data_IF_496445809257
#
_entry.id   IF_496445809257
#
_cell.length_a   1.000
_cell.length_b   1.000
_cell.length_c   1.000
_cell.angle_alpha   90.00
_cell.angle_beta   90.00
_cell.angle_gamma   90.00
#
_symmetry.space_group_name_H-M   'P 1'
#
loop_
_entity.id
_entity.type
_entity.pdbx_description
1 polymer ?
#
# COMPACT_ATOMS: atom_id res chain seq x y z
N UNK A 1 34.36 23.26 -18.60
CA UNK A 1 33.14 22.30 -18.16
C UNK A 1 33.09 21.98 -17.04
N UNK A 2 32.04 21.46 -16.03
CA UNK A 2 31.91 20.76 -15.14
C UNK A 2 32.23 19.24 -15.50
N UNK A 3 33.36 18.65 -14.48
CA UNK A 3 33.73 17.17 -14.59
C UNK A 3 32.57 16.07 -13.85
N UNK A 4 31.57 15.87 -15.08
CA UNK A 4 30.94 14.83 -14.84
C UNK A 4 30.51 13.68 -14.07
N UNK A 5 32.16 13.47 -13.42
CA UNK A 5 32.53 12.35 -12.29
C UNK A 5 32.26 13.01 -11.26
N UNK A 6 32.43 14.12 -10.90
CA UNK A 6 32.19 15.05 -9.57
C UNK A 6 30.24 14.32 -9.10
N UNK A 7 29.60 13.97 -9.38
CA UNK A 7 28.19 13.89 -9.31
C UNK A 7 28.40 11.77 -8.54
N UNK A 8 29.51 11.30 -8.52
CA UNK A 8 29.65 9.87 -8.00
C UNK A 8 29.81 10.10 -6.77
N UNK A 9 28.47 9.40 -5.69
CA UNK A 9 28.71 9.19 -4.74
C UNK A 9 29.87 8.00 -4.38
N UNK A 10 30.72 8.78 -3.28
CA UNK A 10 32.20 7.93 -2.80
C UNK A 10 31.80 6.73 -2.00
N UNK A 11 32.58 5.29 -2.22
CA UNK A 11 32.11 4.03 -1.72
C UNK A 11 31.95 4.39 -0.16
N UNK A 12 33.42 5.48 0.16
CA UNK A 12 33.43 5.38 1.60
C UNK A 12 32.08 6.47 2.43
N UNK A 13 31.10 7.07 1.69
CA UNK A 13 29.99 7.90 1.87
C UNK A 13 28.82 6.39 2.43
N UNK A 14 28.89 5.41 1.36
CA UNK A 14 27.94 4.45 1.46
C UNK A 14 28.53 3.79 2.93
N UNK A 15 29.88 3.59 2.90
CA UNK A 15 30.48 2.78 4.40
C UNK A 15 29.51 3.56 5.48
N UNK A 16 29.95 5.08 5.79
CA UNK A 16 29.10 5.63 6.74
C UNK A 16 28.33 5.42 7.41
N UNK A 17 27.76 5.83 6.06
CA UNK A 17 25.72 5.61 6.59
C UNK A 17 25.53 3.73 7.08
N UNK A 18 26.17 3.05 6.19
CA UNK A 18 25.77 1.76 6.85
C UNK A 18 25.78 1.76 8.00
N UNK A 19 27.56 1.69 8.61
CA UNK A 19 28.02 1.85 9.73
C UNK A 19 27.13 2.39 10.62
N UNK A 20 26.85 3.86 10.76
CA UNK A 20 25.40 4.43 11.26
C UNK A 20 24.60 3.75 11.12
N UNK A 21 23.56 2.87 10.44
CA UNK A 21 22.38 2.06 10.73
C UNK A 21 22.84 0.97 11.59
N UNK A 22 24.09 0.12 11.38
CA UNK A 22 24.23 -0.76 12.17
C UNK A 22 24.82 -0.84 13.38
N UNK A 23 24.74 0.31 13.66
CA UNK A 23 25.34 0.82 15.84
C UNK A 23 24.24 -0.16 16.35
N UNK A 24 25.19 -0.87 17.76
CA UNK A 24 23.78 -0.99 18.15
C UNK A 24 22.79 0.33 19.32
N UNK A 25 23.53 1.23 19.51
CA UNK A 25 23.39 2.49 20.08
C UNK A 25 22.27 2.98 19.29
N UNK A 26 21.99 3.26 18.35
CA UNK A 26 21.56 3.94 16.56
C UNK A 26 20.23 3.94 17.26
N UNK A 27 19.03 5.08 18.03
CA UNK A 27 17.97 5.11 18.48
C UNK A 27 16.86 4.78 17.16
N UNK A 28 17.30 5.18 15.93
CA UNK A 28 16.23 4.71 14.91
C UNK A 28 15.79 3.56 14.41
N UNK A 29 17.05 2.60 14.37
CA UNK A 29 16.82 1.11 13.82
C UNK A 29 16.93 0.08 15.18
N UNK A 30 17.37 0.85 16.43
CA UNK A 30 16.63 0.07 17.81
C UNK A 30 15.65 0.01 17.70
N UNK A 31 14.14 1.12 17.85
CA UNK A 31 13.14 1.16 18.14
C UNK A 31 12.33 0.60 16.96
N UNK A 32 12.98 0.37 15.85
CA UNK A 32 12.17 -0.44 14.70
C UNK A 32 12.24 -1.82 15.06
N UNK A 33 13.45 -2.47 15.17
CA UNK A 33 13.84 -3.61 15.88
C UNK A 33 12.52 -4.17 16.91
N UNK A 34 12.61 -2.98 17.58
CA UNK A 34 11.83 -3.33 19.00
C UNK A 34 9.90 -3.50 18.71
N UNK A 35 9.99 -2.54 17.68
CA UNK A 35 8.43 -2.85 17.03
C UNK A 35 8.40 -4.34 16.27
N UNK A 36 8.96 -4.82 15.48
CA UNK A 36 9.36 -5.92 14.98
C UNK A 36 9.23 -7.12 15.49
N UNK A 37 10.19 -6.68 16.66
CA UNK A 37 9.99 -8.38 17.66
C UNK A 37 8.95 -8.41 18.47
N UNK A 38 8.12 -7.04 18.71
CA UNK A 38 6.94 -7.41 19.48
C UNK A 38 5.78 -8.23 18.26
N UNK A 39 6.41 -8.50 17.13
CA UNK A 39 5.20 -9.49 16.68
C UNK A 39 5.64 -10.66 16.82
N UNK A 40 6.69 -11.14 16.69
CA UNK A 40 7.29 -12.04 16.91
C UNK A 40 8.72 -12.41 15.66
N UNK A 41 9.26 -10.93 15.27
CA UNK A 41 10.23 -11.13 14.43
C UNK A 41 9.43 -11.01 13.06
N UNK A 42 10.52 -11.29 12.06
CA UNK A 42 10.33 -11.33 9.84
C UNK A 42 9.62 -12.21 9.96
N UNK A 43 9.90 -13.60 10.43
CA UNK A 43 9.46 -14.71 9.41
C UNK A 43 8.07 -15.49 10.12
N UNK A 44 7.25 -14.75 11.65
CA UNK A 44 6.41 -14.97 12.53
C UNK A 44 5.42 -13.58 11.38
N UNK A 45 6.25 -12.59 11.49
CA UNK A 45 4.99 -11.30 10.64
C UNK A 45 4.45 -11.68 9.26
N UNK A 46 5.57 -12.33 8.48
CA UNK A 46 5.17 -12.80 7.18
C UNK A 46 4.15 -14.33 6.93
N UNK A 47 4.28 -14.73 7.99
CA UNK A 47 3.86 -16.51 7.97
C UNK A 47 2.40 -15.93 8.74
N UNK A 48 2.33 -15.39 9.42
CA UNK A 48 1.01 -14.75 9.95
C UNK A 48 0.32 -13.83 8.56
N UNK A 49 1.05 -12.96 8.33
CA UNK A 49 0.38 -12.45 6.68
C UNK A 49 -0.10 -13.28 5.70
N UNK A 50 0.92 -13.99 5.07
CA UNK A 50 0.17 -14.49 4.59
C UNK A 50 -1.15 -16.22 4.62
N UNK A 51 -1.07 -16.63 6.14
CA UNK A 51 -2.26 -17.13 6.28
C UNK A 51 -3.96 -16.29 6.55
N UNK A 52 -3.57 -15.01 7.07
CA UNK A 52 -4.55 -13.90 7.07
C UNK A 52 -5.26 -13.51 6.02
N UNK A 53 -4.38 -13.74 4.49
CA UNK A 53 -4.75 -13.01 3.38
C UNK A 53 -5.44 -14.36 3.10
N UNK A 54 -5.33 -15.13 3.33
CA UNK A 54 -6.28 -16.29 2.54
C UNK A 54 -7.55 -16.35 2.52
N UNK A 55 -7.98 -16.36 1.42
CA UNK A 55 -9.93 -15.91 0.95
C UNK A 55 -10.76 -16.78 1.88
N UNK A 56 -10.64 -17.89 2.31
CA UNK A 56 -11.40 -19.14 3.07
C UNK A 56 -11.18 -18.52 4.42
N UNK A 57 -10.04 -17.69 5.10
CA UNK A 57 -9.54 -17.43 5.89
C UNK A 57 -10.56 -16.18 6.50
N UNK A 58 -10.54 -15.02 5.15
CA UNK A 58 -11.42 -13.97 5.26
C UNK A 58 -12.31 -14.39 5.13
N UNK A 59 -12.87 -15.27 4.45
CA UNK A 59 -14.40 -15.39 4.44
C UNK A 59 -15.10 -16.17 5.65
N UNK A 60 -14.70 -16.81 6.29
CA UNK A 60 -14.48 -17.54 7.29
C UNK A 60 -14.68 -16.46 8.45
N UNK A 61 -13.93 -15.69 8.92
CA UNK A 61 -13.95 -14.52 9.66
C UNK A 61 -15.32 -13.49 9.40
N UNK A 62 -15.81 -13.27 8.34
CA UNK A 62 -16.75 -12.59 8.22
C UNK A 62 -18.14 -13.59 8.42
N UNK A 63 -18.10 -14.76 8.63
CA UNK A 63 -19.26 -15.32 8.90
C UNK A 63 -19.67 -15.44 9.96
N UNK A 64 -17.94 -15.81 10.80
CA UNK A 64 -18.61 -15.39 12.11
C UNK A 64 -18.97 -14.54 12.62
N UNK A 65 -18.29 -13.11 12.19
CA UNK A 65 -19.10 -11.71 11.88
C UNK A 65 -20.50 -12.01 12.13
N UNK A 66 -21.36 -12.55 11.43
CA UNK A 66 -22.30 -12.60 10.78
C UNK A 66 -22.61 -11.24 9.56
N UNK A 67 -21.27 -10.99 9.33
CA UNK A 67 -21.08 -9.63 8.27
C UNK A 67 -21.88 -10.29 6.96
N UNK A 68 -23.00 -8.73 6.62
CA UNK A 68 -24.02 -8.73 5.50
C UNK A 68 -23.08 -9.02 4.09
N UNK A 69 -21.84 -9.07 4.09
CA UNK A 69 -20.66 -8.61 3.08
C UNK A 69 -20.74 -10.52 2.34
N UNK A 70 -20.85 -11.18 3.21
CA UNK A 70 -20.48 -12.82 2.66
C UNK A 70 -21.28 -13.02 1.40
N UNK A 71 -22.73 -12.61 1.46
CA UNK A 71 -23.35 -12.68 0.07
C UNK A 71 -23.25 -12.63 -1.11
N UNK A 72 -22.65 -10.91 -0.97
CA UNK A 72 -22.46 -10.51 -2.55
C UNK A 72 -20.68 -10.84 -2.65
N UNK A 73 -20.15 -10.90 -1.83
CA UNK A 73 -18.55 -11.65 -1.74
C UNK A 73 -18.53 -12.85 -2.35
N UNK A 74 -19.65 -14.09 -1.99
CA UNK A 74 -20.07 -15.24 -2.57
C UNK A 74 -21.07 -15.30 -4.35
N UNK A 75 -21.73 -14.25 -4.21
CA UNK A 75 -21.54 -13.83 -5.77
C UNK A 75 -20.68 -13.75 -6.74
N UNK A 76 -19.71 -12.57 -6.06
CA UNK A 76 -18.70 -12.17 -7.00
C UNK A 76 -17.93 -13.59 -7.29
N UNK A 77 -17.54 -14.79 -6.30
CA UNK A 77 -17.16 -15.73 -6.71
C UNK A 77 -17.75 -16.37 -7.78
N UNK A 78 -18.67 -16.71 -7.63
CA UNK A 78 -19.75 -17.41 -9.07
C UNK A 78 -19.23 -16.21 -10.36
N UNK A 79 -19.38 -15.08 -10.19
CA UNK A 79 -19.33 -14.42 -11.26
C UNK A 79 -17.73 -14.80 -12.23
N UNK A 80 -16.88 -14.96 -11.23
CA UNK A 80 -15.51 -15.33 -11.69
C UNK A 80 -15.50 -16.85 -12.08
N UNK A 81 -16.25 -17.45 -11.72
CA UNK A 81 -16.16 -19.10 -12.14
C UNK A 81 -16.58 -19.33 -12.86
N UNK A 82 -17.68 -18.57 -13.16
CA UNK A 82 -18.99 -18.13 -14.58
C UNK A 82 -17.46 -17.45 -15.92
N UNK A 83 -16.61 -17.26 -15.25
CA UNK A 83 -15.98 -16.32 -16.47
C UNK A 83 -16.58 -15.00 -16.96
N UNK A 84 -17.62 -14.61 -16.81
CA UNK A 84 -18.24 -13.39 -16.71
C UNK A 84 -17.68 -12.24 -16.96
N UNK A 85 -16.75 -11.68 -16.48
CA UNK A 85 -15.76 -10.75 -17.01
C UNK A 85 -15.50 -10.97 -18.26
N UNK A 86 -15.25 -9.48 -19.15
CA UNK A 86 -14.52 -9.73 -20.10
C UNK A 86 -13.05 -9.97 -20.47
N UNK A 87 -12.39 -10.92 -21.18
CA UNK A 87 -10.76 -11.47 -21.04
C UNK A 87 -10.14 -9.78 -22.13
N UNK A 88 -8.78 -9.49 -21.50
CA UNK A 88 -8.44 -8.29 -22.16
C UNK A 88 -8.12 -8.46 -24.00
N UNK A 89 -8.21 -9.99 -24.24
CA UNK A 89 -8.28 -9.80 -25.98
C UNK A 89 -9.73 -9.80 -26.22
N UNK A 90 -10.22 -10.14 -25.52
CA UNK A 90 -11.70 -9.19 -26.02
C UNK A 90 -12.35 -8.08 -26.14
N UNK A 91 -12.09 -7.84 -24.94
CA UNK A 91 -12.02 -6.05 -25.06
C UNK A 91 -11.07 -5.38 -25.92
N UNK A 92 -9.96 -5.59 -26.49
CA UNK A 92 -9.36 -5.27 -27.30
C UNK A 92 -9.80 -5.43 -28.47
N UNK A 93 -10.52 -6.48 -28.88
CA UNK A 93 -11.14 -6.67 -30.28
C UNK A 93 -12.30 -5.74 -30.22
N UNK A 94 -13.34 -5.83 -29.08
CA UNK A 94 -14.35 -4.41 -29.10
C UNK A 94 -14.27 -3.28 -29.44
N UNK A 95 -12.76 -3.32 -28.50
CA UNK A 95 -12.15 -1.01 -29.17
C UNK A 95 -11.74 -1.00 -30.62
N UNK A 96 -11.09 -2.11 -30.88
CA UNK A 96 -10.34 -2.10 -32.14
C UNK A 96 -10.93 -3.08 -33.26
N UNK A 97 -11.46 -3.86 -32.97
CA UNK A 97 -12.20 -4.22 -33.81
C UNK A 97 -10.94 -5.20 -34.78
N UNK A 98 -11.20 -5.57 -35.77
CA UNK A 98 -10.33 -6.35 -36.82
C UNK A 98 -9.19 -5.97 -36.34
N UNK A 99 -8.51 -4.94 -36.31
CA UNK A 99 -7.29 -4.14 -36.07
C UNK A 99 -6.82 -5.06 -34.80
N UNK A 100 -7.34 -5.16 -33.99
CA UNK A 100 -6.51 -6.31 -32.46
C UNK A 100 -6.27 -7.68 -33.08
N UNK A 101 -6.33 -7.92 -33.80
CA UNK A 101 -5.68 -9.08 -34.34
C UNK A 101 -3.72 -9.01 -35.34
N UNK A 102 -4.10 -8.02 -35.71
CA UNK A 102 -2.86 -7.52 -36.22
C UNK A 102 -2.04 -7.00 -35.74
N UNK A 103 -2.27 -6.01 -34.93
CA UNK A 103 -1.58 -5.50 -33.57
C UNK A 103 -0.81 -5.93 -32.31
N UNK A 104 0.80 -5.41 -31.97
CA UNK A 104 1.39 -5.57 -31.14
C UNK A 104 1.50 -4.67 -30.14
N UNK A 105 1.37 -5.48 -28.83
CA UNK A 105 0.88 -4.66 -27.86
C UNK A 105 2.42 -4.41 -27.23
N UNK A 106 2.76 -3.67 -26.76
CA UNK A 106 4.14 -3.25 -25.99
C UNK A 106 3.49 -3.31 -24.84
N UNK A 107 3.61 -4.60 -23.75
CA UNK A 107 3.65 -4.85 -22.77
C UNK A 107 4.73 -4.46 -21.59
N UNK A 108 6.03 -3.94 -22.32
CA UNK A 108 6.94 -3.38 -21.40
C UNK A 108 6.63 -1.91 -20.78
N UNK A 109 5.82 -1.64 -21.11
CA UNK A 109 4.40 -0.32 -20.47
C UNK A 109 3.74 -0.31 -20.21
N UNK A 110 3.13 -1.76 -19.70
CA UNK A 110 1.61 -2.56 -19.15
C UNK A 110 1.24 -1.12 -18.12
N UNK A 111 0.39 -0.31 -18.57
CA UNK A 111 -0.70 0.30 -17.64
C UNK A 111 -1.64 -0.25 -16.56
N UNK A 112 -1.75 0.10 -15.62
CA UNK A 112 -2.88 -0.15 -14.29
C UNK A 112 -3.61 0.83 -14.13
N UNK A 113 -4.86 0.05 -14.79
CA UNK A 113 -6.99 0.67 -14.70
C UNK A 113 -6.67 0.94 -13.03
N UNK A 114 -6.70 2.10 -12.42
CA UNK A 114 -6.78 2.07 -10.75
C UNK A 114 -8.46 2.57 -10.66
N UNK A 115 -9.05 2.30 -9.79
CA UNK A 115 -9.71 3.51 -8.77
C UNK A 115 -8.95 4.10 -7.95
N UNK A 116 -8.61 5.14 -8.10
CA UNK A 116 -7.83 6.08 -6.94
C UNK A 116 -8.44 6.26 -5.68
N UNK A 117 -9.83 6.28 -5.55
CA UNK A 117 -10.93 5.97 -4.31
C UNK A 117 -12.13 5.26 -4.14
N UNK A 118 -11.80 3.82 -3.71
CA UNK A 118 -12.73 2.85 -3.86
C UNK A 118 -13.02 2.98 -1.74
N UNK A 119 -13.77 3.72 -1.21
CA UNK A 119 -13.49 3.75 -0.16
C UNK A 119 -14.80 2.58 0.75
N UNK A 120 -16.22 1.96 0.09
CA UNK A 120 -16.91 1.14 0.73
C UNK A 120 -16.98 0.09 -0.33
N UNK A 121 -16.69 -1.28 -0.08
CA UNK A 121 -16.87 -2.13 -0.07
C UNK A 121 -18.23 -2.54 -1.11
N UNK A 122 -19.52 -2.30 -1.29
CA UNK A 122 -20.37 -2.35 -1.81
C UNK A 122 -20.00 -1.26 -3.69
N UNK A 123 -19.06 -0.61 -3.39
CA UNK A 123 -18.59 0.09 -4.61
C UNK A 123 -17.62 -0.68 -5.79
N UNK A 124 -17.15 -2.17 -5.09
CA UNK A 124 -16.57 -3.05 -5.58
C UNK A 124 -17.52 -4.18 -6.44
N UNK A 125 -18.82 -3.85 -6.05
CA UNK A 125 -20.04 -4.63 -6.53
C UNK A 125 -20.25 -4.20 -7.27
N UNK A 126 -20.90 -2.73 -7.22
CA UNK A 126 -21.36 -1.99 -8.14
C UNK A 126 -20.51 -1.64 -9.84
N UNK A 127 -19.27 -1.77 -9.31
CA UNK A 127 -17.75 -1.58 -10.45
C UNK A 127 -18.37 -3.02 -11.58
N UNK A 128 -18.40 -4.18 -10.46
CA UNK A 128 -18.15 -5.08 -10.94
C UNK A 128 -19.57 -5.89 -11.44
N UNK A 129 -20.44 -4.97 -11.73
CA UNK A 129 -21.75 -4.99 -12.18
C UNK A 129 -21.90 -3.91 -13.50
N UNK A 130 -21.24 -2.89 -13.37
CA UNK A 130 -20.83 -2.06 -14.53
C UNK A 130 -19.93 -3.40 -15.69
N UNK A 131 -19.14 -3.58 -14.90
CA UNK A 131 -18.14 -4.44 -16.03
C UNK A 131 -18.30 -5.48 -16.83
N UNK A 132 -19.44 -5.88 -16.13
CA UNK A 132 -19.74 -6.97 -16.23
C UNK A 132 -20.91 -6.94 -17.64
N UNK A 133 -22.26 -5.98 -17.34
CA UNK A 133 -23.14 -5.64 -18.02
C UNK A 133 -22.25 -4.79 -18.94
N UNK A 134 -21.43 -3.80 -19.09
CA UNK A 134 -21.05 -2.94 -20.01
C UNK A 134 -19.36 -3.51 -20.66
N UNK A 135 -19.65 -4.91 -20.40
CA UNK A 135 -17.91 -5.63 -20.99
C UNK A 135 -16.93 -4.85 -20.88
N UNK A 136 -17.17 -4.29 -19.98
CA UNK A 136 -15.52 -3.03 -19.54
C UNK A 136 -14.80 -4.00 -18.44
N UNK A 137 -13.37 -3.55 -18.26
CA UNK A 137 -12.34 -4.20 -17.72
C UNK A 137 -12.50 -3.91 -16.32
N UNK A 138 -12.21 -5.31 -15.32
CA UNK A 138 -12.39 -4.57 -13.82
C UNK A 138 -11.00 -4.05 -13.78
N UNK A 139 -10.87 -2.87 -13.00
CA UNK A 139 -9.94 -2.58 -12.75
C UNK A 139 -8.47 -3.30 -11.93
N UNK A 140 -7.62 -3.07 -12.27
CA UNK A 140 -6.27 -4.36 -11.55
C UNK A 140 -5.80 -3.48 -9.85
N UNK A 141 -6.06 -2.60 -9.62
CA UNK A 141 -6.01 -1.86 -8.55
C UNK A 141 -6.92 -0.62 -8.23
N UNK A 142 -6.74 -0.64 -6.43
CA UNK A 142 -8.35 -0.04 -5.93
C UNK A 142 -7.31 0.47 -5.06
N UNK A 143 -7.35 2.26 -4.30
CA UNK A 143 -6.80 3.09 -3.53
C UNK A 143 -8.13 3.34 -2.51
N UNK A 144 -7.39 2.46 -0.99
CA UNK A 144 -8.62 3.04 -0.32
C UNK A 144 -8.01 4.46 0.43
N UNK A 145 -8.68 5.53 0.79
CA UNK A 145 -8.09 6.85 1.76
C UNK A 145 -9.26 6.96 2.73
N UNK A 146 -10.13 5.81 3.34
CA UNK A 146 -10.69 5.71 4.32
C UNK A 146 -9.50 5.04 5.58
N UNK A 147 -9.87 5.89 6.52
CA UNK A 147 -8.85 4.89 8.08
C UNK A 147 -9.10 3.44 8.09
N UNK A 148 -8.36 2.45 7.95
CA UNK A 148 -8.57 1.68 8.24
C UNK A 148 -9.39 0.92 9.73
N UNK A 149 -9.29 2.05 10.87
CA UNK A 149 -9.82 1.69 12.37
C UNK A 149 -11.14 1.56 12.18
N UNK A 150 -11.60 2.50 11.00
CA UNK A 150 -13.11 2.98 11.18
C UNK A 150 -13.47 2.03 9.87
N UNK A 151 -12.70 1.22 9.20
CA UNK A 151 -13.60 0.19 7.82
C UNK A 151 -13.58 -1.51 8.59
N UNK A 152 -12.15 -1.18 10.00
CA UNK A 152 -12.42 -2.27 10.60
C UNK A 152 -13.58 -2.53 11.29
N UNK A 153 -14.14 -1.50 11.74
CA UNK A 153 -15.44 -1.59 12.50
C UNK A 153 -16.67 -1.91 12.14
N UNK A 154 -16.57 -1.76 11.11
CA UNK A 154 -17.94 -2.10 10.38
C UNK A 154 -17.41 -3.44 8.93
N UNK A 155 -16.27 -4.01 8.96
CA UNK A 155 -15.68 -5.13 8.65
C UNK A 155 -15.03 -5.23 7.04
N UNK A 156 -15.51 -4.21 6.78
CA UNK A 156 -15.35 -3.69 5.41
C UNK A 156 -13.25 -3.79 5.09
N UNK A 157 -12.39 -3.47 5.64
CA UNK A 157 -11.20 -4.49 5.76
C UNK A 157 -11.34 -5.75 5.15
N UNK A 158 -11.77 -6.52 5.90
CA UNK A 158 -11.73 -7.77 5.59
C UNK A 158 -12.65 -8.15 4.31
N UNK A 159 -13.64 -7.80 4.38
CA UNK A 159 -14.44 -7.63 3.08
C UNK A 159 -13.73 -6.94 1.55
N UNK A 160 -13.16 -6.32 1.67
CA UNK A 160 -12.43 -5.79 0.59
C UNK A 160 -11.61 -6.88 0.38
N UNK A 161 -10.00 -6.96 1.26
CA UNK A 161 -9.26 -7.96 1.65
C UNK A 161 -9.60 -9.52 0.14
N UNK A 162 -11.01 -9.94 0.71
CA UNK A 162 -11.59 -11.15 0.54
C UNK A 162 -11.69 -10.66 -1.46
N UNK A 163 -12.59 -9.73 -1.29
CA UNK A 163 -12.85 -9.35 -3.02
C UNK A 163 -11.67 -8.99 -3.87
N UNK A 164 -11.03 -8.26 -3.29
CA UNK A 164 -9.33 -8.42 -4.34
C UNK A 164 -8.54 -9.74 -4.43
N UNK A 165 -9.16 -10.72 -3.36
CA UNK A 165 -8.79 -12.25 -3.65
C UNK A 165 -9.33 -12.65 -4.81
N UNK A 166 -10.40 -12.40 -4.86
CA UNK A 166 -11.92 -12.80 -5.58
C UNK A 166 -11.37 -12.59 -7.17
N UNK A 167 -11.03 -11.49 -7.44
CA UNK A 167 -11.18 -10.26 -8.59
C UNK A 167 -9.44 -10.13 -8.70
N UNK A 168 -8.47 -10.71 -8.10
CA UNK A 168 -7.23 -10.89 -8.43
C UNK A 168 -6.69 -9.31 -8.56
N UNK A 169 -6.95 -8.35 -7.91
CA UNK A 169 -6.34 -7.10 -8.37
C UNK A 169 -5.81 -6.91 -6.54
N UNK A 170 -4.91 -5.54 -6.99
CA UNK A 170 -4.23 -4.91 -6.17
C UNK A 170 -4.96 -4.26 -5.17
N UNK A 171 -4.25 -3.93 -3.93
CA UNK A 171 -5.17 -2.38 -3.21
C UNK A 171 -4.71 -2.44 -2.20
N UNK A 172 -4.62 -0.73 -2.19
CA UNK A 172 -3.99 0.30 -1.05
C UNK A 172 -4.20 0.62 -0.14
N UNK A 173 -4.57 0.06 1.16
CA UNK A 173 -5.22 0.59 2.19
C UNK A 173 -4.55 2.18 3.01
N UNK A 174 -5.45 2.77 3.80
CA UNK A 174 -4.86 3.96 4.65
C UNK A 174 -5.11 3.72 6.15
N UNK A 175 -3.71 3.98 6.48
CA UNK A 175 -3.42 4.19 7.64
C UNK A 175 -3.39 5.16 8.64
N UNK A 176 -4.25 5.07 10.09
CA UNK A 176 -4.68 6.36 10.88
C UNK A 176 -3.66 7.06 11.44
N UNK A 177 -2.37 6.71 11.33
CA UNK A 177 -1.46 7.09 11.50
C UNK A 177 -0.63 8.41 10.36
N UNK A 178 -1.75 8.88 9.84
CA UNK A 178 -1.08 10.12 8.28
C UNK A 178 -1.39 11.09 9.05
N UNK A 179 -1.18 11.31 10.40
CA UNK A 179 -0.97 12.64 11.12
C UNK A 179 -2.75 13.50 11.61
N UNK A 180 -3.81 12.96 11.16
CA UNK A 180 -4.79 13.32 10.89
C UNK A 180 -5.38 12.91 12.53
N UNK A 181 -5.03 11.55 12.91
CA UNK A 181 -5.32 11.48 14.60
C UNK A 181 -5.02 12.11 15.73
N UNK A 182 -6.40 12.08 16.76
CA UNK A 182 -6.52 12.53 17.83
C UNK A 182 -4.44 12.28 18.30
N UNK A 183 -4.51 13.71 18.95
CA UNK A 183 -3.29 13.31 20.30
C UNK A 183 -4.21 13.54 21.55
N UNK A 184 -3.10 13.61 22.40
CA UNK A 184 -3.84 13.23 24.08
C UNK A 184 -5.07 14.27 24.70
N UNK A 185 -4.82 15.60 24.06
CA UNK A 185 -5.30 16.71 24.34
C UNK A 185 -6.88 16.49 23.72
N UNK A 186 -6.50 15.71 23.14
CA UNK A 186 -8.10 15.68 21.79
C UNK A 186 -7.75 16.62 20.45
N UNK A 187 -6.45 17.06 20.44
CA UNK A 187 -6.62 18.17 19.11
C UNK A 187 -6.12 17.12 18.24
N UNK A 188 -5.72 17.31 16.89
CA UNK A 188 -4.72 16.54 15.89
C UNK A 188 -3.57 16.89 16.52
N UNK A 189 -2.65 15.21 16.47
CA UNK A 189 -1.57 15.22 16.43
C UNK A 189 -0.11 15.62 16.11
N UNK A 190 -1.09 16.24 14.80
CA UNK A 190 0.11 16.68 13.87
C UNK A 190 0.02 18.25 14.16
N UNK A 191 1.23 18.96 14.42
CA UNK A 191 1.15 20.36 14.96
C UNK A 191 0.41 21.35 14.14
N UNK A 192 0.45 20.85 12.69
CA UNK A 192 -0.21 21.90 11.35
C UNK A 192 -1.56 21.62 11.16
N UNK A 193 -2.09 20.85 12.22
CA UNK A 193 -3.35 20.61 12.57
C UNK A 193 -3.86 20.92 13.36
N UNK A 194 -5.17 22.02 12.92
CA UNK A 194 -6.03 22.47 14.09
C UNK A 194 -6.84 24.15 14.19
N UNK A 195 -6.78 24.75 12.59
CA UNK A 195 -7.11 25.64 12.17
C UNK A 195 -7.52 25.51 11.10
N UNK A 196 -8.36 26.95 10.72
CA UNK A 196 -9.07 27.31 8.98
C UNK A 196 -7.55 27.42 7.96
N UNK A 197 -6.81 28.30 8.94
CA UNK A 197 -5.71 28.68 8.25
C UNK A 197 -4.61 27.27 7.72
N UNK A 198 -4.64 25.92 8.42
CA UNK A 198 -3.84 25.41 8.49
C UNK A 198 -4.06 23.94 7.81
N UNK A 199 -3.88 24.36 6.27
CA UNK A 199 -4.60 23.20 5.15
C UNK A 199 -2.76 22.23 5.19
N UNK A 200 -2.12 23.01 5.13
CA UNK A 200 -0.70 22.32 5.04
C UNK A 200 -0.42 20.78 6.21
N UNK A 201 -0.83 20.80 6.73
CA UNK A 201 -1.71 19.64 7.79
C UNK A 201 -2.20 18.48 7.31
N UNK A 202 -3.03 18.80 6.42
CA UNK A 202 -4.33 18.01 6.53
C UNK A 202 -3.65 16.86 5.46
N UNK A 203 -2.94 17.49 4.33
CA UNK A 203 -2.25 16.09 3.79
C UNK A 203 -0.90 15.37 4.56
N UNK A 204 -1.16 15.64 5.77
CA UNK A 204 -0.79 14.29 6.94
C UNK A 204 1.13 14.50 7.04
N UNK A 205 2.09 14.63 5.89
CA UNK A 205 2.89 14.76 6.08
C UNK A 205 3.95 15.55 6.85
N UNK A 206 3.39 17.10 6.63
CA UNK A 206 4.19 18.25 7.97
C UNK A 206 3.80 18.01 8.55
N UNK A 207 5.00 18.21 10.17
CA UNK A 207 4.46 18.63 11.39
C UNK A 207 4.21 17.40 11.77
N UNK A 208 4.34 15.92 11.67
CA UNK A 208 3.89 14.44 12.14
C UNK A 208 5.26 14.62 13.54
N UNK A 209 5.10 14.44 14.35
CA UNK A 209 6.10 14.15 15.36
C UNK A 209 6.81 13.22 15.69
N UNK A 210 8.03 12.75 16.49
CA UNK A 210 9.09 12.29 15.83
C UNK A 210 8.83 10.81 16.13
N UNK A 211 8.32 10.46 16.36
CA UNK A 211 7.59 9.30 17.33
C UNK A 211 6.90 8.61 16.04
N UNK A 212 6.13 9.21 14.71
CA UNK A 212 5.09 8.72 14.39
C UNK A 212 5.38 7.85 13.44
N UNK A 213 6.79 7.35 13.06
CA UNK A 213 7.16 6.54 12.11
C UNK A 213 7.06 5.29 12.64
N UNK A 214 7.18 5.08 13.66
CA UNK A 214 7.03 3.80 14.79
C UNK A 214 6.23 3.22 15.01
N UNK A 215 5.12 4.15 15.34
CA UNK A 215 3.97 4.08 15.63
C UNK A 215 3.11 3.75 14.17
N UNK A 216 3.34 4.21 12.93
CA UNK A 216 3.01 4.08 11.68
C UNK A 216 3.45 2.38 11.49
N UNK A 217 4.92 1.93 12.05
CA UNK A 217 5.34 0.56 11.58
C UNK A 217 4.22 -0.13 12.68
N UNK A 218 4.66 -0.05 13.79
CA UNK A 218 3.55 -0.82 14.91
C UNK A 218 1.85 -1.22 14.16
N UNK A 219 1.09 -0.15 13.81
CA UNK A 219 -0.06 0.07 13.16
C UNK A 219 0.28 -0.65 11.79
N UNK A 220 1.10 -0.95 11.20
CA UNK A 220 0.97 -1.63 9.71
C UNK A 220 1.37 -2.73 10.32
N UNK A 221 2.08 -3.30 10.84
CA UNK A 221 2.05 -4.49 11.40
C UNK A 221 1.00 -5.58 11.83
N UNK A 222 0.08 -4.32 13.06
CA UNK A 222 -0.88 -4.96 12.94
C UNK A 222 -1.66 -5.66 12.28
N UNK A 223 -2.34 -4.44 11.14
CA UNK A 223 -2.93 -4.90 10.09
C UNK A 223 -2.84 -6.41 8.76
N UNK A 224 -1.45 -6.04 8.74
CA UNK A 224 -0.48 -6.66 8.20
C UNK A 224 -0.74 -8.24 8.49
N UNK A 225 -0.31 -8.32 9.71
CA UNK A 225 -0.44 -9.54 10.66
C UNK A 225 -2.34 -10.24 10.89
N UNK A 226 -2.94 -9.51 10.90
CA UNK A 226 -4.00 -9.80 11.08
C UNK A 226 -5.10 -10.31 9.93
N UNK A 227 -5.30 -9.06 8.73
CA UNK A 227 -5.76 -9.22 7.63
C UNK A 227 -4.94 -9.34 6.44
N UNK A 228 -3.76 -9.54 6.43
CA UNK A 228 -2.98 -9.81 5.06
C UNK A 228 -2.90 -8.39 4.16
N UNK A 229 -2.81 -6.97 4.91
CA UNK A 229 -2.83 -5.91 4.43
C UNK A 229 -1.73 -5.54 4.02
N UNK A 230 -1.00 -6.01 2.51
CA UNK A 230 0.02 -5.67 2.21
C UNK A 230 0.67 -4.40 1.78
N UNK A 231 -0.10 -3.78 0.94
CA UNK A 231 -0.07 -2.87 0.45
C UNK A 231 -0.68 -1.32 1.41
N UNK A 232 0.00 -0.11 2.01
CA UNK A 232 -0.66 1.11 1.98
C UNK A 232 0.25 2.10 1.79
N UNK A 233 -0.87 3.31 2.26
CA UNK A 233 -0.12 4.83 1.63
C UNK A 233 0.20 5.57 2.49
N UNK A 234 1.48 5.68 2.02
CA UNK A 234 2.73 6.66 2.29
C UNK A 234 2.62 8.30 2.68
N UNK A 235 2.69 9.51 3.27
CA UNK A 235 2.79 10.61 2.78
C UNK A 235 4.06 10.95 3.75
N UNK A 236 4.42 10.06 4.95
CA UNK A 236 5.50 11.32 5.67
C UNK A 236 7.03 10.27 4.87
N UNK A 237 7.96 11.19 4.86
CA UNK A 237 9.06 10.87 4.38
C UNK A 237 10.13 10.03 5.56
N UNK A 238 9.67 10.16 6.96
CA UNK A 238 10.14 8.66 7.99
C UNK A 238 9.33 7.98 7.58
N UNK A 239 8.21 7.54 7.85
CA UNK A 239 7.50 6.29 7.74
C UNK A 239 8.02 5.40 6.12
N UNK A 240 7.93 6.85 4.73
CA UNK A 240 8.27 6.16 3.75
C UNK A 240 10.20 5.50 4.06
N UNK A 241 10.78 5.82 4.62
CA UNK A 241 12.37 5.09 5.18
C UNK A 241 11.90 4.07 5.89
N UNK A 242 11.07 4.04 7.33
CA UNK A 242 10.92 2.96 7.69
C UNK A 242 10.23 1.98 6.84
N UNK A 243 9.09 2.14 6.23
CA UNK A 243 8.89 1.22 5.17
C UNK A 243 9.96 0.66 4.05
N UNK A 244 11.02 1.07 3.66
CA UNK A 244 11.78 0.79 3.15
C UNK A 244 13.07 -0.07 3.73
N UNK A 245 13.11 0.00 5.01
CA UNK A 245 13.92 -0.58 6.41
C UNK A 245 13.12 -1.91 6.61
N UNK A 246 11.89 -1.81 6.66
CA UNK A 246 11.00 -3.32 6.78
C UNK A 246 11.37 -4.42 5.88
N UNK A 247 10.98 -3.82 4.99
CA UNK A 247 10.64 -4.50 3.26
C UNK A 247 12.83 -4.63 3.15
N UNK A 248 13.49 -4.10 4.01
CA UNK A 248 15.11 -4.49 3.59
C UNK A 248 14.64 -5.51 4.53
N UNK A 249 14.82 -5.34 5.80
CA UNK A 249 15.05 -6.51 6.53
C UNK A 249 14.06 -7.95 6.23
N UNK A 250 13.36 -8.08 5.47
CA UNK A 250 12.42 -9.11 4.99
C UNK A 250 11.16 -9.38 5.06
N UNK A 251 10.28 -8.59 6.37
CA UNK A 251 8.82 -7.97 5.96
C UNK A 251 8.36 -8.14 4.67
N UNK A 252 7.68 -8.53 4.13
CA UNK A 252 7.20 -8.47 2.48
C UNK A 252 5.86 -7.66 2.50
N UNK A 253 5.86 -6.28 2.69
CA UNK A 253 5.23 -4.82 2.80
C UNK A 253 5.71 -4.15 1.68
N UNK A 254 4.47 -3.66 1.42
CA UNK A 254 4.50 -2.56 -0.05
C UNK A 254 4.11 -1.72 -0.04
N UNK A 255 4.13 -0.82 -0.23
CA UNK A 255 3.78 0.76 -0.21
C UNK A 255 3.74 2.11 -1.60
N UNK A 256 2.50 2.56 -1.36
CA UNK A 256 2.28 3.75 -2.46
C UNK A 256 2.14 5.06 -1.28
N UNK A 257 3.54 5.99 -2.42
CA UNK A 257 3.50 7.24 -2.61
C UNK A 257 2.04 8.01 -2.55
N UNK A 258 1.51 8.84 -1.72
CA UNK A 258 0.81 9.69 -2.15
C UNK A 258 1.16 11.02 -2.90
N UNK A 259 0.44 11.26 -3.29
CA UNK A 259 0.63 12.84 -4.20
C UNK A 259 0.79 13.68 -3.57
N UNK A 260 0.39 13.62 -1.93
CA UNK A 260 0.64 14.53 -1.55
C UNK A 260 1.90 14.92 -0.41
N UNK A 261 2.77 13.73 -1.15
CA UNK A 261 4.50 13.67 -0.63
C UNK A 261 4.93 14.64 -1.61
N UNK A 262 4.43 15.24 -2.49
CA UNK A 262 5.43 16.53 -3.61
C UNK A 262 6.54 15.68 -4.36
N UNK A 263 5.87 14.30 -4.94
CA UNK A 263 6.98 14.16 -6.14
C UNK A 263 6.81 14.93 -7.55
N UNK A 264 6.91 15.78 -7.40
CA UNK A 264 6.32 16.83 -8.50
C UNK A 264 7.29 17.14 -9.70
N UNK A 265 8.31 16.78 -9.62
CA UNK A 265 9.45 16.96 -10.50
C UNK A 265 10.39 15.81 -10.28
N UNK A 266 11.39 15.85 -11.58
CA UNK A 266 12.22 14.93 -12.01
C UNK A 266 13.40 14.86 -10.73
N UNK A 267 13.94 15.83 -10.04
CA UNK A 267 14.75 15.52 -9.01
C UNK A 267 14.34 14.60 -7.78
N UNK A 268 12.92 15.08 -7.40
CA UNK A 268 12.17 14.25 -6.25
C UNK A 268 11.78 12.77 -6.69
N UNK A 269 11.60 12.75 -8.23
CA UNK A 269 11.17 11.10 -8.43
C UNK A 269 12.60 10.48 -8.37
N UNK A 270 13.68 11.04 -8.63
CA UNK A 270 15.52 10.39 -8.86
C UNK A 270 15.81 10.77 -7.22
N UNK A 271 15.34 11.03 -6.11
CA UNK A 271 15.57 10.86 -4.95
C UNK A 271 14.99 9.73 -4.52
N UNK A 272 13.60 9.69 -4.59
CA UNK A 272 12.75 8.72 -3.86
C UNK A 272 13.31 7.31 -4.77
N UNK A 273 13.73 7.48 -5.82
CA UNK A 273 14.16 6.16 -6.82
C UNK A 273 15.51 5.64 -6.42
N UNK A 274 16.20 6.51 -5.76
CA UNK A 274 17.92 6.31 -4.83
C UNK A 274 17.69 5.80 -3.89
N UNK A 275 16.61 6.39 -2.68
CA UNK A 275 16.30 5.77 -1.71
C UNK A 275 15.81 4.35 -1.60
N UNK A 276 14.81 3.93 -2.57
CA UNK A 276 14.46 2.65 -2.91
C UNK A 276 15.45 1.56 -3.72
N UNK A 277 16.14 2.08 -4.60
CA UNK A 277 17.48 1.77 -4.58
C UNK A 277 18.81 1.06 -3.36
N UNK A 278 18.91 1.99 -2.38
CA UNK A 278 19.76 1.87 -1.80
C UNK A 278 19.47 0.85 -0.91
N UNK A 279 18.10 0.88 -0.32
CA UNK A 279 17.45 -0.17 0.68
C UNK A 279 16.52 -1.36 -0.11
N UNK A 280 16.91 -1.49 -1.50
CA UNK A 280 16.63 -2.89 -2.38
C UNK A 280 16.73 -3.96 -1.68
N UNK A 281 16.40 -4.67 -1.46
CA UNK A 281 16.91 -6.46 -1.16
C UNK A 281 17.95 -6.95 -2.38
N UNK A 282 18.21 -7.96 -2.06
CA UNK A 282 19.50 -8.74 -2.65
C UNK A 282 18.82 -9.33 -4.31
N UNK A 283 17.53 -10.04 -4.51
CA UNK A 283 17.02 -9.87 -5.57
C UNK A 283 16.49 -8.72 -6.54
N UNK A 284 17.14 -7.23 -5.85
CA UNK A 284 16.75 -5.95 -6.69
C UNK A 284 15.18 -5.58 -6.65
N UNK A 285 14.30 -6.33 -5.43
CA UNK A 285 12.94 -5.51 -5.03
C UNK A 285 12.92 -4.79 -3.97
N UNK A 286 11.89 -3.67 -4.26
CA UNK A 286 11.79 -2.67 -3.19
C UNK A 286 10.08 -2.76 -3.19
N UNK A 287 9.66 -2.30 -1.69
CA UNK A 287 8.48 -2.17 -1.07
C UNK A 287 7.52 -1.35 -2.04
N UNK A 288 8.22 0.12 -2.99
CA UNK A 288 7.51 0.89 -3.65
C UNK A 288 6.91 0.53 -4.80
N UNK A 289 5.60 0.56 -4.56
CA UNK A 289 4.69 0.51 -5.98
C UNK A 289 3.77 1.82 -6.57
#
# INVERSE_FOLDING_TARGET
>A
MIDRKRFRIGPENLRKVNDFLVREDNPLTTGLLEVIDKYGGVDEINRKAHEACKLENLIAQLETRKSPFVRDLRWLEKQRDESAFISIPEYRTRILGERAGSMVFDDSFAVTLEISACQYFPWIIEEAHHAIDDRDLMPGRFIRVRNMKEQTADDQVIAFAAAMQIVGSSYVETLDTKGTMLGPDGAPANVHLGGPATITGYFGGVGMPNDFPLRWADEYLHYYTTYGVKQVLNVNSGSILVGYMMHKLGIDMEFKISVFTGNDNPFACLWTMMTAKLFSRSDGSSPLI
#
